data_IF_167253695237
#
_entry.id   IF_167253695237
#
_cell.length_a   1.000
_cell.length_b   1.000
_cell.length_c   1.000
_cell.angle_alpha   90.00
_cell.angle_beta   90.00
_cell.angle_gamma   90.00
#
_symmetry.space_group_name_H-M   'P 1'
#
loop_
_entity.id
_entity.type
_entity.pdbx_description
1 polymer ?
#
# COMPACT_ATOMS: atom_id res chain seq x y z
N UNK A 1 -23.12 -8.37 17.29
CA UNK A 1 -22.15 -9.20 16.40
C UNK A 1 -21.21 -8.52 16.01
N UNK A 2 -20.06 -8.84 16.57
CA UNK A 2 -18.52 -8.13 15.80
C UNK A 2 -18.51 -7.92 14.64
N UNK A 3 -18.50 -6.56 14.26
CA UNK A 3 -18.14 -6.19 12.63
C UNK A 3 -17.40 -4.99 12.51
N UNK A 4 -16.46 -5.15 11.68
CA UNK A 4 -15.47 -4.41 10.59
C UNK A 4 -15.69 -3.87 9.83
N UNK A 5 -16.00 -2.48 9.49
CA UNK A 5 -16.35 -1.95 8.03
C UNK A 5 -15.05 -1.43 7.17
N UNK A 6 -14.33 -2.16 6.18
CA UNK A 6 -13.29 -2.40 5.47
C UNK A 6 -13.88 -1.63 3.75
N UNK A 7 -13.39 0.02 3.68
CA UNK A 7 -13.96 0.36 2.23
C UNK A 7 -12.75 0.98 1.43
N UNK A 8 -13.15 0.01 0.29
CA UNK A 8 -11.83 -0.14 -0.57
C UNK A 8 -12.39 1.34 -1.65
N UNK A 9 -11.14 2.15 -2.13
CA UNK A 9 -11.27 3.29 -2.14
C UNK A 9 -11.75 3.33 -3.72
N UNK A 10 -10.43 2.69 -4.36
CA UNK A 10 -10.43 1.74 -6.04
C UNK A 10 -9.36 1.19 -5.89
N UNK A 11 -9.28 0.42 -6.94
CA UNK A 11 -8.18 -0.86 -7.35
C UNK A 11 -6.81 -0.09 -7.98
N UNK A 12 -6.40 0.95 -7.74
CA UNK A 12 -5.15 1.78 -8.35
C UNK A 12 -5.11 3.16 -8.60
N UNK A 13 -4.68 3.57 -6.74
CA UNK A 13 -4.49 5.47 -6.50
C UNK A 13 -3.95 5.95 -7.48
N UNK A 14 -5.19 6.84 -8.50
CA UNK A 14 -4.74 7.42 -9.55
C UNK A 14 -5.95 7.19 -10.71
N UNK A 15 -6.46 5.80 -10.80
CA UNK A 15 -7.64 5.58 -11.38
C UNK A 15 -8.79 6.66 -11.55
N UNK A 16 -9.38 7.04 -10.43
CA UNK A 16 -10.11 7.30 -9.86
C UNK A 16 -11.42 6.57 -9.61
N UNK A 17 -12.60 7.28 -9.26
CA UNK A 17 -13.79 6.24 -8.33
C UNK A 17 -14.52 7.83 -8.80
N UNK A 18 -16.16 6.93 -9.28
CA UNK A 18 -16.88 7.79 -8.91
C UNK A 18 -17.39 8.63 -7.76
N UNK A 19 -18.03 9.60 -7.68
CA UNK A 19 -18.28 10.39 -6.30
C UNK A 19 -19.62 10.02 -5.54
N UNK A 20 -20.34 9.18 -6.40
CA UNK A 20 -21.82 8.81 -5.92
C UNK A 20 -21.41 7.51 -5.43
N UNK A 21 -20.57 6.58 -5.40
CA UNK A 21 -19.90 5.55 -5.05
C UNK A 21 -19.07 6.07 -3.67
N UNK A 22 -18.15 6.91 -3.55
CA UNK A 22 -17.18 7.44 -2.61
C UNK A 22 -18.47 7.91 -1.58
N UNK A 23 -18.88 8.61 -1.88
CA UNK A 23 -20.43 9.01 -0.92
C UNK A 23 -21.18 8.36 -0.31
N UNK A 24 -21.42 7.19 -1.09
CA UNK A 24 -22.05 5.93 -0.42
C UNK A 24 -20.64 5.24 0.29
N UNK A 25 -20.02 4.82 0.21
CA UNK A 25 -19.12 4.28 0.51
C UNK A 25 -19.04 4.76 2.44
N UNK A 26 -18.78 6.21 2.51
CA UNK A 26 -18.28 7.08 3.42
C UNK A 26 -19.81 7.20 4.04
N UNK A 27 -20.52 6.65 3.62
CA UNK A 27 -22.06 7.22 4.44
C UNK A 27 -22.42 5.87 4.99
N UNK A 28 -21.81 4.84 5.10
CA UNK A 28 -21.70 3.37 5.51
C UNK A 28 -20.71 3.55 7.14
N UNK A 29 -20.23 4.43 7.05
CA UNK A 29 -19.18 5.11 8.74
C UNK A 29 -17.98 3.84 8.41
N UNK A 30 -17.37 3.55 7.55
CA UNK A 30 -16.20 2.68 7.34
C UNK A 30 -14.81 2.55 8.30
N UNK A 31 -14.62 1.91 9.51
CA UNK A 31 -13.21 1.66 10.11
C UNK A 31 -12.34 1.97 9.79
N UNK A 32 -12.35 1.68 8.74
CA UNK A 32 -10.50 2.07 7.85
C UNK A 32 -10.88 2.24 6.14
N UNK A 33 -10.46 3.04 5.66
CA UNK A 33 -10.46 3.28 3.89
C UNK A 33 -8.87 2.69 3.81
N UNK A 34 -9.37 1.74 2.20
CA UNK A 34 -8.09 1.63 2.22
C UNK A 34 -7.76 2.14 0.47
N UNK A 35 -6.65 1.99 0.03
CA UNK A 35 -6.31 2.01 -1.39
C UNK A 35 -5.24 1.53 -1.79
N UNK A 36 -5.44 0.34 -2.73
CA UNK A 36 -3.99 -0.34 -3.40
C UNK A 36 -3.67 0.88 -4.37
N UNK A 37 -2.71 0.82 -4.36
CA UNK A 37 -1.39 1.75 -5.46
C UNK A 37 -0.44 0.85 -6.32
N UNK A 38 -0.46 -0.35 -5.68
CA UNK A 38 0.55 -1.47 -6.26
C UNK A 38 0.24 -2.38 -7.40
N UNK A 39 1.29 -3.02 -8.27
CA UNK A 39 0.71 -3.68 -9.07
C UNK A 39 2.40 -4.99 -9.86
N UNK A 40 1.79 -5.86 -10.49
CA UNK A 40 3.15 -6.18 -10.82
C UNK A 40 3.15 -6.20 -12.85
N UNK A 41 1.46 -5.93 -13.05
CA UNK A 41 1.56 -5.33 -14.55
C UNK A 41 1.94 -5.09 -15.01
N UNK A 42 2.47 -3.59 -14.56
CA UNK A 42 3.36 -3.16 -15.34
C UNK A 42 4.79 -3.13 -15.60
N UNK A 43 5.01 -4.87 -15.12
CA UNK A 43 6.35 -5.21 -15.24
C UNK A 43 7.71 -4.44 -14.23
N UNK A 44 9.07 -4.73 -14.30
CA UNK A 44 9.55 -3.97 -13.32
C UNK A 44 9.89 -2.58 -13.84
N UNK A 45 9.63 -2.06 -14.87
CA UNK A 45 9.96 -0.59 -15.38
C UNK A 45 9.84 0.62 -14.75
N UNK A 46 8.93 0.61 -13.79
CA UNK A 46 8.29 1.43 -12.75
C UNK A 46 9.06 1.20 -11.45
N UNK A 47 9.59 0.31 -10.90
CA UNK A 47 10.53 -0.15 -10.01
C UNK A 47 12.13 0.70 -10.64
N UNK A 48 12.15 0.21 -12.03
CA UNK A 48 13.71 0.62 -12.41
C UNK A 48 13.92 1.81 -12.26
N UNK A 49 12.95 2.53 -12.53
CA UNK A 49 13.29 3.92 -13.35
C UNK A 49 12.53 4.72 -12.10
N UNK A 50 12.07 4.30 -11.11
CA UNK A 50 11.60 5.21 -9.85
C UNK A 50 10.07 5.85 -10.45
N UNK A 51 9.86 6.23 -11.82
CA UNK A 51 8.95 6.57 -11.82
C UNK A 51 7.09 5.48 -11.08
N UNK A 52 6.32 6.53 -11.15
CA UNK A 52 5.03 5.94 -11.09
C UNK A 52 4.17 5.28 -12.17
N UNK A 53 3.44 4.33 -12.29
CA UNK A 53 2.24 4.28 -13.09
C UNK A 53 1.25 5.41 -13.48
N UNK A 54 0.75 6.25 -12.82
CA UNK A 54 -0.43 6.83 -12.60
C UNK A 54 0.65 8.15 -12.25
N UNK A 55 -0.27 9.31 -13.25
CA UNK A 55 0.24 10.53 -13.19
C UNK A 55 0.10 11.25 -11.80
N UNK A 56 0.65 11.82 -11.92
CA UNK A 56 0.50 12.93 -10.18
C UNK A 56 -0.75 13.75 -9.88
N UNK A 57 -1.22 14.23 -11.07
CA UNK A 57 -2.47 15.09 -11.20
C UNK A 57 -3.68 14.04 -10.50
N UNK A 58 -3.92 12.69 -11.31
CA UNK A 58 -4.66 11.52 -11.01
C UNK A 58 -4.82 11.15 -9.51
N UNK A 59 -3.27 11.25 -8.88
CA UNK A 59 -3.45 10.66 -7.61
C UNK A 59 -3.80 11.99 -6.90
N UNK A 60 -2.99 13.28 -7.11
CA UNK A 60 -3.99 13.91 -6.16
C UNK A 60 -4.93 14.45 -6.11
N UNK A 61 -5.83 14.06 -7.69
CA UNK A 61 -7.05 14.19 -7.08
C UNK A 61 -8.20 13.30 -6.51
N UNK A 62 -7.34 11.82 -6.43
CA UNK A 62 -8.11 10.89 -5.71
C UNK A 62 -7.74 10.99 -4.52
N UNK A 63 -6.90 11.74 -3.45
CA UNK A 63 -6.26 12.13 -2.55
C UNK A 63 -7.30 12.73 -2.03
N UNK A 64 -7.16 14.20 -2.77
CA UNK A 64 -7.93 15.56 -1.80
C UNK A 64 -9.52 15.30 -1.68
N UNK A 65 -10.09 14.12 -2.15
CA UNK A 65 -11.64 13.78 -1.67
C UNK A 65 -11.13 13.21 -0.70
N UNK A 66 -10.29 12.33 -0.12
CA UNK A 66 -10.57 11.14 0.64
C UNK A 66 -10.04 11.85 2.20
N UNK A 67 -8.60 12.59 1.80
CA UNK A 67 -8.04 12.98 2.97
C UNK A 67 -9.40 14.25 3.82
N UNK A 68 -9.52 14.76 3.37
CA UNK A 68 -10.04 15.61 4.53
C UNK A 68 -11.53 15.08 5.25
N UNK A 69 -12.47 14.22 4.66
CA UNK A 69 -13.06 13.49 5.11
C UNK A 69 -12.45 12.40 6.57
N UNK A 70 -11.93 11.53 6.05
CA UNK A 70 -10.83 10.54 7.06
C UNK A 70 -10.33 11.19 8.12
N UNK A 71 -9.59 12.13 8.31
CA UNK A 71 -9.01 13.12 8.99
C UNK A 71 -9.99 13.46 9.90
N UNK A 72 -11.23 14.77 9.49
CA UNK A 72 -12.22 15.02 10.03
C UNK A 72 -12.95 13.89 11.39
N UNK A 73 -12.94 12.24 10.79
CA UNK A 73 -13.72 11.60 11.38
C UNK A 73 -12.94 10.65 12.52
N UNK A 74 -11.54 10.43 12.25
CA UNK A 74 -10.89 9.90 12.31
C UNK A 74 -10.48 8.57 11.72
N UNK A 75 -10.46 8.41 10.69
CA UNK A 75 -10.90 6.80 10.31
C UNK A 75 -9.16 6.74 9.85
N UNK A 76 -8.62 5.99 10.22
CA UNK A 76 -7.16 5.19 9.89
C UNK A 76 -7.04 5.29 8.05
N UNK A 77 -6.59 5.47 7.46
CA UNK A 77 -6.35 5.35 5.72
C UNK A 77 -5.24 4.74 5.42
N UNK A 78 -5.37 3.71 4.80
CA UNK A 78 -4.05 3.20 4.75
C UNK A 78 -4.00 3.04 2.74
N UNK A 79 -2.55 3.15 2.25
CA UNK A 79 -1.63 2.95 1.48
C UNK A 79 -1.03 1.68 1.20
N UNK A 80 -1.14 0.83 0.45
CA UNK A 80 -0.29 0.63 -0.17
C UNK A 80 -0.45 -0.47 -1.54
N UNK A 81 0.44 -0.88 -2.52
CA UNK A 81 1.09 -0.56 -2.60
C UNK A 81 1.83 1.32 -3.22
N UNK A 82 2.79 1.86 -2.52
CA UNK A 82 2.91 3.53 -2.63
C UNK A 82 3.44 3.11 -4.72
N UNK A 83 3.03 4.09 -5.55
CA UNK A 83 3.18 4.69 -6.56
C UNK A 83 3.73 3.22 -7.64
N UNK A 84 3.12 2.07 -7.57
CA UNK A 84 2.95 0.91 -8.25
C UNK A 84 3.89 0.04 -7.53
N UNK A 85 5.32 0.58 -7.46
CA UNK A 85 6.33 -0.63 -7.38
C UNK A 85 6.67 -0.29 -5.57
N UNK A 86 6.68 0.58 -4.72
CA UNK A 86 6.86 0.87 -3.26
C UNK A 86 8.00 0.86 -2.97
N UNK A 87 8.82 1.11 -4.27
CA UNK A 87 10.27 1.91 -3.83
C UNK A 87 10.35 2.79 -2.96
N UNK A 88 11.51 3.57 -2.33
CA UNK A 88 11.79 5.07 -2.04
C UNK A 88 11.35 6.02 -2.97
N UNK A 89 11.52 6.10 -4.22
CA UNK A 89 11.01 7.42 -5.22
C UNK A 89 9.44 7.16 -5.14
N UNK A 90 9.25 5.48 -5.32
CA UNK A 90 7.71 6.11 -5.03
C UNK A 90 6.86 6.33 -3.95
N UNK A 91 7.59 5.78 -2.61
CA UNK A 91 6.93 6.41 -1.58
C UNK A 91 6.95 7.52 -1.21
N UNK A 92 8.39 8.48 -1.72
CA UNK A 92 8.50 10.30 -1.94
C UNK A 92 7.71 10.45 -2.88
N UNK A 93 6.92 10.44 -3.58
CA UNK A 93 6.05 10.68 -4.89
C UNK A 93 4.69 10.60 -4.33
N UNK A 94 4.11 9.78 -3.48
CA UNK A 94 3.02 9.30 -2.60
C UNK A 94 3.03 10.46 -1.53
N UNK A 95 4.14 10.53 -0.74
CA UNK A 95 4.24 11.01 0.29
C UNK A 95 4.46 12.33 0.13
N UNK A 96 4.98 12.80 -0.50
CA UNK A 96 4.62 14.43 -0.91
C UNK A 96 3.33 14.67 -2.08
N UNK A 97 2.97 13.92 -2.41
CA UNK A 97 1.07 14.76 -2.93
C UNK A 97 0.96 14.73 -1.55
N UNK A 98 0.66 13.91 -0.63
CA UNK A 98 0.09 13.92 0.86
C UNK A 98 0.27 15.25 1.24
N UNK A 99 1.37 15.65 1.39
CA UNK A 99 1.47 16.69 2.03
C UNK A 99 1.59 17.72 1.76
N UNK A 100 1.66 18.53 -0.17
CA UNK A 100 0.93 19.16 -0.58
C UNK A 100 -0.62 19.16 0.25
N UNK A 101 -1.87 18.35 -0.51
CA UNK A 101 -2.98 18.57 -0.10
C UNK A 101 -2.97 18.88 1.72
N UNK A 102 -2.47 18.73 2.19
CA UNK A 102 -2.40 19.01 3.90
C UNK A 102 -1.95 20.37 4.28
N UNK A 103 -0.94 20.54 3.34
CA UNK A 103 -0.39 21.79 3.13
C UNK A 103 -1.84 23.03 2.59
N UNK A 104 -2.47 22.83 1.38
CA UNK A 104 -3.51 23.50 0.87
C UNK A 104 -4.51 23.55 1.53
N UNK A 105 -4.88 22.66 2.40
CA UNK A 105 -6.24 22.14 3.29
C UNK A 105 -6.33 22.81 4.66
N UNK A 106 -5.09 22.88 5.01
CA UNK A 106 -4.67 23.10 6.28
C UNK A 106 -5.29 21.59 7.20
N UNK A 107 -4.45 20.50 6.88
CA UNK A 107 -4.95 19.24 7.54
C UNK A 107 -3.85 19.36 8.37
N UNK A 108 -3.93 18.85 9.90
CA UNK A 108 -3.10 18.13 10.62
C UNK A 108 -3.26 16.74 10.90
N UNK A 109 -2.55 15.93 11.08
CA UNK A 109 -2.51 14.64 11.31
C UNK A 109 -1.09 13.72 11.22
N UNK A 110 -0.87 12.28 11.97
CA UNK A 110 0.10 11.81 12.04
C UNK A 110 -0.06 10.70 10.42
N UNK A 111 1.03 10.89 10.36
CA UNK A 111 1.53 9.91 9.14
C UNK A 111 2.36 9.03 9.15
N UNK A 112 2.27 7.54 9.03
CA UNK A 112 3.61 6.55 9.16
C UNK A 112 3.57 6.57 7.50
N UNK A 113 5.20 5.89 7.92
CA UNK A 113 5.94 5.81 6.09
C UNK A 113 6.51 3.77 6.82
N UNK A 114 5.76 3.18 5.85
CA UNK A 114 6.24 1.83 5.56
C UNK A 114 7.27 1.75 4.76
N UNK A 115 8.75 1.87 4.63
CA UNK A 115 9.46 1.16 3.72
C UNK A 115 9.58 0.03 3.70
N UNK A 116 9.45 -0.02 1.86
CA UNK A 116 10.41 -1.89 2.01
C UNK A 116 11.50 -2.67 0.39
N UNK A 117 12.07 -1.18 0.83
CA UNK A 117 13.46 -1.71 0.23
C UNK A 117 14.39 -2.39 0.45
N UNK A 118 15.15 -3.13 0.13
CA UNK A 118 15.84 -4.18 1.46
C UNK A 118 17.63 -4.26 0.55
N UNK A 119 18.47 -3.79 1.85
CA UNK A 119 19.57 -3.65 1.50
C UNK A 119 20.73 -4.65 0.53
N UNK A 120 20.99 -4.32 -0.43
CA UNK A 120 21.66 -5.51 -1.25
C UNK A 120 22.48 -6.21 -0.44
N UNK A 121 23.11 -5.63 0.80
CA UNK A 121 24.68 -6.83 1.66
C UNK A 121 23.39 -7.76 2.27
N UNK A 122 21.95 -7.33 2.63
CA UNK A 122 21.28 -8.67 3.40
C UNK A 122 20.94 -9.54 2.69
N UNK A 123 20.75 -9.11 1.32
CA UNK A 123 20.55 -10.17 0.33
C UNK A 123 21.64 -11.11 -0.05
N UNK A 124 23.03 -10.35 -0.47
CA UNK A 124 23.92 -11.11 -0.61
C UNK A 124 24.30 -12.75 0.87
N UNK A 125 24.12 -11.93 1.91
CA UNK A 125 23.93 -12.12 3.02
C UNK A 125 23.12 -13.68 3.17
N UNK A 126 21.84 -13.76 2.99
CA UNK A 126 20.89 -14.25 2.51
C UNK A 126 21.15 -15.62 1.59
N UNK A 127 21.58 -15.11 0.57
CA UNK A 127 22.00 -15.76 -0.45
C UNK A 127 23.15 -16.30 -0.27
N UNK A 128 24.16 -16.31 0.23
CA UNK A 128 25.07 -17.18 1.12
C UNK A 128 24.93 -18.06 2.17
N UNK A 129 23.91 -17.58 2.79
CA UNK A 129 23.42 -18.29 3.96
C UNK A 129 22.21 -19.72 3.21
N UNK A 130 22.13 -19.67 1.89
CA UNK A 130 21.44 -21.01 1.12
C UNK A 130 19.48 -20.51 1.37
N UNK A 131 19.72 -19.20 1.62
CA UNK A 131 18.37 -18.98 1.74
C UNK A 131 17.30 -18.20 0.48
N UNK A 132 17.99 -17.94 -0.11
CA UNK A 132 17.16 -17.44 -1.51
C UNK A 132 17.43 -18.45 -2.48
N UNK A 133 15.86 -18.76 -3.05
CA UNK A 133 15.42 -19.64 -3.81
C UNK A 133 14.58 -18.62 -5.14
N UNK A 134 14.96 -19.73 -6.06
CA UNK A 134 13.79 -19.00 -6.93
C UNK A 134 12.03 -19.22 -7.29
N UNK A 135 11.88 -18.67 -7.80
CA UNK A 135 10.18 -18.67 -7.60
C UNK A 135 9.70 -19.57 -8.62
N UNK A 136 10.01 -20.96 -8.34
CA UNK A 136 9.59 -21.89 -9.65
C UNK A 136 10.51 -22.28 -10.74
N UNK A 137 10.77 -22.87 -11.78
CA UNK A 137 11.56 -23.57 -12.04
C UNK A 137 12.51 -22.44 -13.44
N UNK A 138 11.17 -21.66 -14.07
CA UNK A 138 11.27 -20.45 -14.70
C UNK A 138 12.19 -19.15 -14.47
N UNK A 139 12.67 -19.31 -13.12
CA UNK A 139 13.02 -18.00 -12.40
C UNK A 139 14.55 -18.59 -12.32
N UNK A 140 15.73 -17.60 -12.82
CA UNK A 140 16.91 -17.83 -12.69
C UNK A 140 17.62 -17.82 -11.34
N UNK A 141 18.73 -18.46 -10.98
CA UNK A 141 19.35 -18.36 -10.04
C UNK A 141 19.80 -16.61 -9.86
N UNK A 142 19.51 -16.61 -8.45
CA UNK A 142 20.07 -15.08 -8.02
C UNK A 142 21.45 -15.32 -7.71
N UNK A 143 22.49 -14.49 -8.58
CA UNK A 143 23.87 -14.37 -8.30
C UNK A 143 24.03 -12.92 -7.17
N UNK A 144 25.55 -12.99 -6.99
CA UNK A 144 25.84 -11.70 -6.17
C UNK A 144 26.05 -10.94 -7.11
N UNK A 145 26.28 -11.01 -8.33
CA UNK A 145 26.15 -10.00 -9.61
C UNK A 145 25.05 -9.59 -10.22
N UNK A 146 24.66 -10.71 -10.12
CA UNK A 146 22.56 -9.95 -10.35
C UNK A 146 21.98 -8.81 -9.59
N UNK A 147 22.23 -9.16 -7.87
CA UNK A 147 22.06 -8.30 -6.71
C UNK A 147 23.06 -6.85 -6.90
N UNK A 148 24.29 -6.84 -7.73
CA UNK A 148 24.90 -5.74 -7.53
C UNK A 148 24.64 -4.81 -9.02
N UNK A 149 24.05 -5.68 -10.42
CA UNK A 149 23.62 -4.69 -11.29
C UNK A 149 22.12 -4.41 -10.98
N UNK A 150 21.31 -5.00 -9.85
CA UNK A 150 19.81 -4.58 -9.74
C UNK A 150 19.95 -2.91 -9.03
N UNK A 151 18.97 -1.98 -9.74
CA UNK A 151 18.76 -1.11 -9.24
C UNK A 151 18.44 -1.03 -7.91
N UNK A 152 17.19 -1.38 -7.72
CA UNK A 152 16.70 -1.52 -6.76
C UNK A 152 16.05 -2.94 -6.27
N UNK A 153 15.78 -3.03 -5.18
CA UNK A 153 14.90 -4.37 -4.44
C UNK A 153 13.73 -4.06 -3.39
N UNK A 154 12.88 -4.64 -3.35
CA UNK A 154 11.78 -4.23 -2.65
C UNK A 154 11.09 -5.28 -2.08
N UNK A 155 11.04 -5.94 -0.74
CA UNK A 155 9.92 -6.64 0.06
C UNK A 155 8.69 -6.23 -0.03
N UNK A 156 8.05 -7.71 -0.64
CA UNK A 156 6.20 -7.71 -0.63
C UNK A 156 5.82 -7.69 1.00
N UNK A 157 5.49 -6.76 1.88
CA UNK A 157 5.19 -7.28 2.76
C UNK A 157 3.40 -7.47 2.63
N UNK A 158 3.69 -8.13 4.02
CA UNK A 158 2.03 -8.31 4.40
C UNK A 158 1.55 -7.73 5.57
N UNK A 159 0.30 -8.29 6.31
CA UNK A 159 -0.60 -7.21 7.32
C UNK A 159 0.60 -6.62 8.60
N UNK A 160 1.45 -7.27 8.83
CA UNK A 160 2.10 -7.17 9.88
C UNK A 160 2.90 -5.75 10.27
N UNK A 161 3.76 -5.04 9.04
CA UNK A 161 3.62 -3.65 9.44
C UNK A 161 2.77 -2.75 9.60
N UNK A 162 1.34 -2.50 8.99
CA UNK A 162 0.41 -2.35 8.85
C UNK A 162 -0.40 -2.25 10.34
N UNK A 163 -0.33 -3.31 10.48
CA UNK A 163 -0.84 -3.74 12.11
C UNK A 163 -0.62 -3.01 13.41
N UNK A 164 1.20 -3.04 13.07
CA UNK A 164 2.08 -2.11 14.15
C UNK A 164 1.84 -0.64 13.86
N UNK A 165 1.63 -0.11 12.64
CA UNK A 165 1.39 1.39 12.08
C UNK A 165 0.21 1.92 13.31
N UNK A 166 -1.00 0.95 12.90
CA UNK A 166 -2.09 1.35 13.24
C UNK A 166 -2.12 1.37 14.53
N UNK A 167 -1.42 0.71 15.40
CA UNK A 167 -1.31 0.36 17.02
C UNK A 167 -0.85 1.68 17.46
N UNK A 168 0.22 2.76 16.75
CA UNK A 168 0.65 3.68 16.94
C UNK A 168 -0.39 4.88 17.30
N UNK A 169 -1.80 4.62 16.72
CA UNK A 169 -2.70 5.59 16.26
C UNK A 169 -2.82 6.48 15.23
N UNK A 170 -2.12 6.21 14.34
CA UNK A 170 -1.93 7.08 13.14
C UNK A 170 -3.00 7.12 12.51
N UNK A 171 -3.22 8.42 11.74
CA UNK A 171 -4.36 8.76 10.77
C UNK A 171 -4.23 8.12 9.55
N UNK A 172 -2.91 8.52 9.05
CA UNK A 172 -2.32 7.79 7.70
C UNK A 172 -1.47 6.81 7.88
N UNK A 173 -1.66 5.85 6.84
CA UNK A 173 -0.22 4.72 6.61
C UNK A 173 0.28 4.92 4.43
N UNK A 174 1.41 5.22 4.63
CA UNK A 174 1.78 4.59 3.43
C UNK A 174 2.99 3.83 3.46
N UNK A 175 2.62 2.39 2.77
CA UNK A 175 3.25 1.66 2.46
C UNK A 175 4.15 1.48 1.04
N UNK A 176 5.25 1.18 1.13
CA UNK A 176 6.10 0.64 0.02
C UNK A 176 5.38 -0.75 -0.55
N UNK A 177 5.81 -1.81 -1.20
CA UNK A 177 5.45 -2.64 -1.99
C UNK A 177 5.03 -3.88 -0.35
N UNK A 178 3.55 -4.06 -0.92
CA UNK A 178 2.35 -5.03 -0.13
C UNK A 178 2.14 -5.33 -1.18
N UNK A 179 1.47 -6.76 -0.17
CA UNK A 179 0.58 -7.62 -1.03
C UNK A 179 -0.73 -6.78 -0.82
N UNK A 180 -1.99 -6.67 -1.79
CA UNK A 180 -3.17 -6.07 -2.34
C UNK A 180 -3.71 -5.99 -1.15
N UNK A 181 -4.13 -7.54 -1.00
CA UNK A 181 -5.11 -8.07 0.27
C UNK A 181 -4.42 -7.30 1.22
N UNK A 182 -3.48 -7.65 1.85
CA UNK A 182 -2.33 -6.86 3.21
C UNK A 182 -3.17 -5.42 3.91
N UNK A 183 -3.62 -4.78 2.93
CA UNK A 183 -4.06 -3.50 3.40
C UNK A 183 -5.54 -3.38 4.13
N UNK A 184 -6.00 -4.18 3.50
CA UNK A 184 -7.24 -4.14 3.72
C UNK A 184 -7.62 -5.55 5.34
N UNK A 185 -6.81 -6.64 4.96
CA UNK A 185 -6.99 -7.38 6.02
C UNK A 185 -6.28 -7.39 7.68
N UNK A 186 -5.60 -6.04 7.24
CA UNK A 186 -4.90 -5.76 8.59
C UNK A 186 -5.70 -5.25 10.10
N UNK A 187 -6.85 -4.20 9.83
CA UNK A 187 -7.65 -4.01 10.17
C UNK A 187 -8.56 -5.09 10.90
N UNK A 188 -9.69 -6.26 10.43
CA UNK A 188 -9.82 -7.22 10.75
C UNK A 188 -8.77 -7.70 11.78
N UNK A 189 -7.75 -8.20 11.43
CA UNK A 189 -7.01 -9.32 12.33
C UNK A 189 -6.85 -8.27 13.11
N UNK A 190 -6.20 -7.19 13.20
CA UNK A 190 -5.62 -6.19 14.34
C UNK A 190 -6.98 -6.65 15.47
N UNK A 191 -8.53 -5.98 15.21
CA UNK A 191 -9.33 -6.92 15.54
C UNK A 191 -9.58 -8.18 16.30
N UNK A 192 -8.72 -9.10 16.16
CA UNK A 192 -8.77 -11.02 16.64
C UNK A 192 -9.78 -10.98 15.69
N UNK A 193 -10.14 -10.78 14.19
CA UNK A 193 -10.99 -11.51 13.07
C UNK A 193 -9.91 -12.56 13.33
N UNK A 194 -10.37 -14.02 12.41
CA UNK A 194 -9.78 -14.88 11.98
C UNK A 194 -9.03 -14.62 10.39
N UNK A 195 -7.84 -15.08 9.96
CA UNK A 195 -7.00 -14.51 9.40
C UNK A 195 -7.13 -14.82 7.91
N UNK A 196 -7.76 -16.07 7.38
CA UNK A 196 -8.38 -16.70 6.77
C UNK A 196 -9.42 -16.00 5.98
N UNK A 197 -10.77 -16.41 6.82
CA UNK A 197 -11.43 -14.84 6.70
C UNK A 197 -11.14 -13.94 6.27
N UNK A 198 -10.32 -12.80 6.90
CA UNK A 198 -10.07 -11.32 6.40
C UNK A 198 -8.73 -11.36 5.43
N UNK A 199 -8.45 -12.60 5.15
CA UNK A 199 -7.49 -12.21 3.84
C UNK A 199 -8.79 -12.70 2.73
N UNK A 200 -9.62 -13.77 2.60
CA UNK A 200 -10.45 -13.74 1.76
C UNK A 200 -11.21 -12.83 1.38
N UNK A 201 -12.00 -11.68 2.59
CA UNK A 201 -12.88 -11.01 2.21
C UNK A 201 -12.36 -9.81 1.56
N UNK A 202 -10.85 -9.58 2.21
CA UNK A 202 -9.77 -8.81 1.11
C UNK A 202 -9.75 -8.59 -0.09
N UNK A 203 -9.49 -10.22 -0.10
CA UNK A 203 -9.54 -10.22 -1.65
C UNK A 203 -11.09 -10.05 -2.39
N UNK A 204 -11.62 -10.32 -2.33
CA UNK A 204 -13.17 -9.79 -2.63
C UNK A 204 -13.06 -8.66 -2.44
N UNK A 205 -12.89 -7.81 -1.95
CA UNK A 205 -13.07 -6.34 -1.90
C UNK A 205 -12.09 -5.59 -2.73
N UNK A 206 -10.85 -5.73 -2.94
CA UNK A 206 -9.68 -5.56 -3.58
C UNK A 206 -10.24 -5.97 -5.24
N UNK A 207 -9.97 -7.06 -5.47
CA UNK A 207 -10.45 -7.91 -6.98
C UNK A 207 -11.39 -8.31 -7.35
N UNK A 208 -12.19 -8.43 -6.47
CA UNK A 208 -13.32 -9.20 -6.78
C UNK A 208 -14.66 -8.05 -7.29
N UNK A 209 -14.35 -6.99 -6.52
CA UNK A 209 -15.63 -6.26 -6.78
C UNK A 209 -15.15 -5.04 -8.31
N UNK A 210 -16.30 -5.71 -9.23
CA UNK A 210 -16.49 -5.06 -10.73
C UNK A 210 -17.52 -4.56 -10.72
#
# INVERSE_FOLDING_TARGET
>A
MKEVKVFALNGQLGYGYPLSSYHKGMSMNPDMVGADAGSSDGGPAFLGTGTALTGRTAVKRDLEFVLPDVIKRKIPFVIGSAGTAGGEPHINIVTEIIREIAAEKNLHFKMAIIHSEVPKEYIKKKLREGKVHPLGDNVPVLTEEIIDRTVRVVGQMGVTPFIKALETGVDVIVGGRACDTAIFACLPIKRGFDPALAFHAAKVMECGAY
#
